data_IF_620617072531
#
_entry.id   IF_620617072531
#
_cell.length_a   1.000
_cell.length_b   1.000
_cell.length_c   1.000
_cell.angle_alpha   90.00
_cell.angle_beta   90.00
_cell.angle_gamma   90.00
#
_symmetry.space_group_name_H-M   'P 1'
#
loop_
_entity.id
_entity.type
_entity.pdbx_description
1 polymer ?
#
# COMPACT_ATOMS: atom_id res chain seq x y z
N UNK A 1 -9.77 27.38 -10.07
CA UNK A 1 -9.93 26.35 -9.02
C UNK A 1 -9.14 25.40 -9.51
N UNK A 2 -9.90 24.52 -10.06
CA UNK A 2 -9.12 23.43 -10.36
C UNK A 2 -7.33 23.10 -10.39
N UNK A 3 -6.88 24.20 -11.07
CA UNK A 3 -5.43 24.54 -11.07
C UNK A 3 -5.02 24.97 -9.46
N UNK A 4 -5.60 25.92 -8.79
CA UNK A 4 -5.47 25.69 -7.26
C UNK A 4 -5.44 24.46 -6.37
N UNK A 5 -6.53 23.83 -6.55
CA UNK A 5 -6.51 22.69 -5.95
C UNK A 5 -5.08 21.35 -6.32
N UNK A 6 -4.93 21.75 -7.17
CA UNK A 6 -3.63 20.91 -8.42
C UNK A 6 -2.49 21.02 -7.76
N UNK A 7 -2.44 22.37 -7.74
CA UNK A 7 -0.72 23.28 -6.94
C UNK A 7 -1.37 23.22 -5.57
N UNK A 8 -2.01 23.47 -4.64
CA UNK A 8 -2.02 22.77 -3.37
C UNK A 8 -1.77 21.00 -3.10
N UNK A 9 -2.30 20.64 -4.09
CA UNK A 9 -2.02 18.81 -4.04
C UNK A 9 -0.09 18.57 -4.15
N UNK A 10 0.09 19.21 -5.40
CA UNK A 10 1.79 19.44 -5.85
C UNK A 10 2.55 19.71 -5.01
N UNK A 11 2.50 20.91 -4.01
CA UNK A 11 2.96 21.24 -3.06
C UNK A 11 3.54 20.62 -1.81
N UNK A 12 2.07 19.58 -1.30
CA UNK A 12 1.32 19.15 -0.12
C UNK A 12 2.42 17.60 -0.04
N UNK A 13 2.83 17.14 -1.67
CA UNK A 13 3.27 15.98 -1.66
C UNK A 13 4.30 15.71 -2.59
N UNK A 14 5.32 16.92 -2.57
CA UNK A 14 6.76 16.82 -3.06
C UNK A 14 6.88 16.70 -4.49
N UNK A 15 5.64 17.27 -5.32
CA UNK A 15 5.71 16.87 -6.44
C UNK A 15 4.80 15.60 -7.34
N UNK A 16 5.08 14.97 -5.76
CA UNK A 16 4.36 13.26 -6.51
C UNK A 16 2.88 13.37 -6.82
N UNK A 17 1.64 14.19 -6.61
CA UNK A 17 0.81 14.43 -7.06
C UNK A 17 0.25 15.40 -8.24
N UNK A 18 0.83 16.08 -8.94
CA UNK A 18 0.58 16.96 -9.64
C UNK A 18 -1.04 17.74 -10.01
N UNK A 19 -1.68 16.45 -10.01
CA UNK A 19 -2.89 16.74 -10.28
C UNK A 19 -4.36 15.98 -9.96
N UNK A 20 -4.67 16.37 -9.21
CA UNK A 20 -5.96 15.38 -7.98
C UNK A 20 -7.24 15.43 -9.15
N UNK A 21 -7.71 16.85 -9.60
CA UNK A 21 -8.86 17.34 -10.04
C UNK A 21 -8.52 17.88 -11.76
N UNK A 22 -9.54 17.38 -12.52
CA UNK A 22 -9.84 17.91 -14.05
C UNK A 22 -11.03 18.71 -13.63
N UNK A 23 -10.59 19.00 -15.04
CA UNK A 23 -11.92 21.00 -15.29
C UNK A 23 -13.21 20.08 -15.45
N UNK A 24 -13.44 18.50 -15.99
CA UNK A 24 -14.37 17.74 -16.37
C UNK A 24 -15.40 17.04 -15.25
N UNK A 25 -14.41 17.18 -14.24
CA UNK A 25 -14.92 16.45 -12.72
C UNK A 25 -15.72 17.57 -11.73
N UNK A 26 -15.74 19.02 -12.01
CA UNK A 26 -16.74 20.38 -11.89
C UNK A 26 -17.66 21.02 -12.94
N UNK A 27 -19.07 21.17 -12.02
CA UNK A 27 -19.88 21.90 -13.29
C UNK A 27 -20.09 22.70 -12.01
N UNK A 28 -21.60 23.36 -12.61
CA UNK A 28 -22.31 24.66 -11.80
C UNK A 28 -22.78 24.05 -10.67
N UNK A 29 -23.27 22.77 -10.64
CA UNK A 29 -24.10 22.30 -8.97
C UNK A 29 -22.72 21.92 -8.60
N UNK A 30 -21.74 21.73 -8.94
CA UNK A 30 -20.47 21.59 -7.82
C UNK A 30 -20.44 22.68 -6.62
N UNK A 31 -20.58 22.31 -5.26
CA UNK A 31 -20.95 23.28 -4.55
C UNK A 31 -19.82 22.99 -3.23
N UNK A 32 -19.59 21.72 -2.81
CA UNK A 32 -18.45 21.47 -1.86
C UNK A 32 -17.51 20.11 -2.90
N UNK A 33 -16.00 20.12 -2.62
CA UNK A 33 -15.29 19.01 -3.25
C UNK A 33 -13.80 18.72 -1.83
N UNK A 34 -13.99 17.91 -1.62
CA UNK A 34 -13.05 17.29 -0.66
C UNK A 34 -12.18 16.42 -1.42
N UNK A 35 -10.86 16.33 -1.72
CA UNK A 35 -9.82 16.10 -1.24
C UNK A 35 -9.10 15.77 -0.81
N UNK A 36 -8.44 14.33 -0.77
CA UNK A 36 -7.76 13.77 0.12
C UNK A 36 -6.09 13.01 -1.02
N UNK A 37 -5.14 13.85 -0.58
CA UNK A 37 -4.31 13.17 -1.52
C UNK A 37 -2.72 12.21 -0.92
N UNK A 38 -2.34 11.27 -0.61
CA UNK A 38 -1.70 10.52 0.11
C UNK A 38 -0.45 9.86 -0.73
N UNK A 39 0.60 10.18 -0.16
CA UNK A 39 1.99 9.17 -0.48
C UNK A 39 2.34 9.01 0.54
N UNK A 40 3.33 8.04 0.84
CA UNK A 40 4.58 7.42 1.54
C UNK A 40 5.78 7.68 0.88
N UNK A 41 6.43 7.84 1.98
CA UNK A 41 8.01 7.74 1.46
C UNK A 41 8.70 7.53 3.00
N UNK A 42 9.39 6.25 2.81
CA UNK A 42 10.78 5.93 3.80
C UNK A 42 11.32 4.58 3.33
N UNK A 43 12.48 4.47 3.85
CA UNK A 43 13.85 3.56 3.06
C UNK A 43 13.94 2.75 4.13
N UNK A 44 14.18 1.33 3.75
CA UNK A 44 14.55 0.04 4.38
C UNK A 44 15.02 0.25 5.37
N UNK A 45 14.87 -0.52 6.99
CA UNK A 45 15.97 -0.47 8.17
C UNK A 45 17.33 -1.08 7.99
N UNK A 46 16.61 -2.44 7.57
CA UNK A 46 17.87 -3.53 7.04
C UNK A 46 17.97 -3.90 5.72
N UNK A 47 18.94 -4.95 5.82
CA UNK A 47 19.14 -6.17 4.73
C UNK A 47 18.24 -5.65 3.35
N UNK A 48 19.32 -5.16 2.48
CA UNK A 48 19.21 -4.44 0.91
C UNK A 48 18.38 -5.22 0.18
N UNK A 49 17.97 -5.02 -0.53
CA UNK A 49 17.05 -5.84 -1.51
C UNK A 49 18.48 -5.88 -2.85
N UNK A 50 18.59 -7.18 -3.50
CA UNK A 50 19.20 -7.30 -4.84
C UNK A 50 18.08 -7.66 -5.74
N UNK A 51 18.54 -6.94 -6.86
CA UNK A 51 17.33 -6.98 -7.92
C UNK A 51 18.22 -7.49 -8.57
N UNK A 52 17.13 -8.76 -9.51
CA UNK A 52 17.12 -9.29 -10.34
C UNK A 52 17.60 -8.72 -11.97
N UNK A 53 18.66 -9.23 -12.51
CA UNK A 53 19.19 -8.80 -13.96
C UNK A 53 18.20 -9.00 -14.81
N UNK A 54 17.84 -10.22 -14.59
CA UNK A 54 16.48 -10.75 -15.52
C UNK A 54 15.15 -10.48 -15.33
N UNK A 55 14.06 -10.14 -16.63
CA UNK A 55 12.66 -9.89 -15.90
C UNK A 55 12.01 -12.14 -16.20
N UNK A 56 11.38 -12.02 -15.28
CA UNK A 56 10.36 -13.40 -15.20
C UNK A 56 9.10 -12.55 -14.87
N UNK A 57 8.21 -13.83 -14.97
CA UNK A 57 7.15 -14.01 -15.23
C UNK A 57 6.46 -12.90 -14.13
N UNK A 58 5.41 -12.42 -14.52
CA UNK A 58 4.25 -12.26 -13.10
C UNK A 58 2.98 -12.57 -13.68
N UNK A 59 2.23 -14.04 -12.84
CA UNK A 59 0.86 -14.01 -13.07
C UNK A 59 1.51 -15.08 -14.60
N UNK A 60 0.71 -14.68 -15.77
CA UNK A 60 0.14 -15.52 -17.17
C UNK A 60 1.05 -14.90 -17.68
N UNK A 61 1.48 -13.54 -18.23
CA UNK A 61 1.52 -12.80 -19.14
C UNK A 61 2.39 -11.70 -19.28
N UNK A 62 2.72 -10.92 -17.96
CA UNK A 62 3.40 -9.96 -17.98
C UNK A 62 5.36 -10.70 -17.19
N UNK A 63 5.74 -9.65 -17.64
CA UNK A 63 7.28 -9.96 -17.19
C UNK A 63 7.82 -8.59 -16.77
N UNK A 64 8.54 -8.75 -15.39
CA UNK A 64 9.08 -7.57 -14.63
C UNK A 64 10.50 -7.94 -13.73
N UNK A 65 10.89 -7.56 -13.43
CA UNK A 65 12.24 -7.64 -12.88
C UNK A 65 11.89 -7.73 -11.11
N UNK A 66 11.99 -8.56 -10.62
CA UNK A 66 12.02 -9.00 -9.39
C UNK A 66 13.38 -8.55 -8.26
N UNK A 67 12.95 -7.66 -6.86
CA UNK A 67 13.92 -7.48 -6.13
C UNK A 67 14.24 -9.09 -4.89
N UNK A 68 14.99 -9.25 -4.03
CA UNK A 68 15.06 -10.20 -3.27
C UNK A 68 15.31 -9.99 -1.98
N UNK A 69 15.17 -10.61 -0.64
CA UNK A 69 15.90 -10.01 0.46
C UNK A 69 15.05 -11.01 1.60
N UNK A 70 15.97 -10.76 2.53
CA UNK A 70 15.61 -11.68 4.17
C UNK A 70 13.99 -10.78 4.69
N UNK A 71 13.08 -10.72 5.05
CA UNK A 71 11.94 -10.71 5.83
C UNK A 71 12.28 -10.66 7.07
N UNK A 72 11.62 -9.35 8.09
CA UNK A 72 11.58 -9.64 9.20
C UNK A 72 10.84 -10.30 10.15
N UNK A 73 9.81 -10.68 9.48
CA UNK A 73 8.52 -11.87 10.26
C UNK A 73 7.93 -12.00 8.66
N UNK A 74 7.46 -13.16 9.34
CA UNK A 74 6.80 -14.38 8.41
C UNK A 74 5.19 -14.86 9.07
N UNK A 75 4.47 -14.80 8.33
CA UNK A 75 2.87 -15.00 8.69
C UNK A 75 2.12 -16.21 7.89
N UNK A 76 1.24 -16.68 8.52
CA UNK A 76 0.90 -17.74 7.80
C UNK A 76 -0.54 -18.15 8.19
N UNK A 77 -1.56 -18.36 7.29
CA UNK A 77 -3.05 -18.79 7.97
C UNK A 77 -3.55 -19.54 6.92
N UNK A 78 -4.86 -20.22 7.39
CA UNK A 78 -5.14 -20.95 6.29
C UNK A 78 -5.42 -20.62 4.37
N UNK A 79 -5.58 -18.76 4.22
CA UNK A 79 -6.34 -18.41 2.92
C UNK A 79 -4.83 -17.85 2.30
N UNK A 80 -3.30 -17.61 3.42
CA UNK A 80 -2.41 -16.54 2.74
C UNK A 80 -1.05 -16.93 3.71
N UNK A 81 -0.20 -16.43 2.89
CA UNK A 81 1.31 -16.68 3.47
C UNK A 81 1.68 -15.17 3.48
N UNK A 82 2.30 -14.35 4.41
CA UNK A 82 3.13 -13.39 4.15
C UNK A 82 4.28 -12.79 4.93
N UNK A 83 4.90 -11.88 3.90
CA UNK A 83 6.54 -11.96 4.48
C UNK A 83 5.82 -9.99 5.47
N UNK A 84 6.95 -9.83 6.12
CA UNK A 84 6.88 -8.60 7.44
C UNK A 84 8.48 -7.57 7.04
N UNK A 85 8.47 -6.93 5.69
CA UNK A 85 9.90 -5.90 5.84
C UNK A 85 10.18 -4.54 6.53
N UNK A 86 10.43 -4.03 7.70
CA UNK A 86 10.29 -2.90 8.30
C UNK A 86 11.10 -1.89 7.59
N UNK A 87 10.49 -0.48 7.62
CA UNK A 87 11.05 0.75 7.40
C UNK A 87 11.87 1.27 8.19
N UNK A 88 12.72 2.22 7.46
CA UNK A 88 13.55 3.15 9.25
C UNK A 88 12.87 3.86 9.99
N UNK A 89 11.49 3.97 10.00
CA UNK A 89 10.48 4.54 10.37
C UNK A 89 9.52 3.91 11.77
N UNK A 90 10.16 2.94 11.60
CA UNK A 90 9.02 1.81 12.42
C UNK A 90 8.17 1.18 12.17
N UNK A 91 7.52 1.64 10.26
CA UNK A 91 6.60 0.92 9.80
C UNK A 91 6.81 0.28 9.26
N UNK A 92 5.86 -1.01 8.80
CA UNK A 92 6.23 -1.81 8.31
C UNK A 92 5.67 -2.12 6.25
N UNK A 93 6.31 -2.72 5.51
CA UNK A 93 5.35 -3.53 4.74
C UNK A 93 5.23 -4.58 4.63
N UNK A 94 3.98 -5.14 4.39
CA UNK A 94 3.60 -7.06 4.61
C UNK A 94 3.08 -7.14 3.25
N UNK A 95 4.15 -8.05 2.54
CA UNK A 95 3.20 -8.70 1.25
C UNK A 95 2.57 -10.01 1.58
N UNK A 96 1.45 -9.97 1.13
CA UNK A 96 0.51 -11.12 1.65
C UNK A 96 0.24 -12.06 -0.27
N UNK A 97 0.31 -13.04 -0.17
CA UNK A 97 0.44 -13.83 -1.21
C UNK A 97 -0.79 -15.22 -0.81
N UNK A 98 -2.01 -14.62 -1.22
CA UNK A 98 -3.29 -15.79 -1.58
C UNK A 98 -2.86 -17.41 -1.99
N UNK A 99 -2.99 -17.86 -0.97
CA UNK A 99 -2.86 -19.40 -1.22
C UNK A 99 -3.29 -20.05 -2.57
N UNK A 100 -4.68 -19.42 -3.00
CA UNK A 100 -5.52 -19.68 -3.81
C UNK A 100 -5.16 -19.07 -4.73
N UNK A 101 -5.21 -19.38 -6.07
CA UNK A 101 -4.84 -19.03 -7.24
C UNK A 101 -5.77 -18.63 -8.42
N UNK A 102 -5.67 -17.11 -8.53
CA UNK A 102 -6.57 -16.49 -9.25
C UNK A 102 -7.03 -15.57 -8.44
N UNK A 103 -8.57 -14.53 -8.73
CA UNK A 103 -8.61 -13.18 -8.50
C UNK A 103 -9.47 -13.84 -7.06
N UNK A 104 -8.87 -12.63 -5.95
CA UNK A 104 -9.67 -13.12 -4.50
C UNK A 104 -9.80 -11.20 -3.88
N UNK A 105 -10.96 -11.28 -2.70
CA UNK A 105 -10.92 -10.29 -2.29
C UNK A 105 -10.09 -10.01 -0.86
N UNK A 106 -9.85 -9.07 -0.35
CA UNK A 106 -9.40 -8.92 0.59
C UNK A 106 -10.05 -9.37 2.05
N UNK A 107 -11.10 -9.76 2.21
CA UNK A 107 -11.88 -10.16 3.14
C UNK A 107 -11.85 -11.71 3.36
N UNK A 108 -11.42 -12.54 1.83
CA UNK A 108 -10.97 -13.92 1.74
C UNK A 108 -9.97 -14.45 2.54
N UNK A 109 -8.82 -13.21 2.80
CA UNK A 109 -7.52 -13.18 3.46
C UNK A 109 -7.53 -13.28 4.69
N UNK A 110 -8.61 -13.29 5.54
CA UNK A 110 -8.34 -12.83 6.97
C UNK A 110 -7.44 -12.24 7.48
N UNK A 111 -6.83 -11.07 7.74
CA UNK A 111 -5.78 -10.37 7.39
C UNK A 111 -5.45 -10.47 8.76
N UNK A 112 -6.27 -10.25 10.09
CA UNK A 112 -6.33 -10.17 11.07
C UNK A 112 -5.83 -11.44 12.04
N UNK A 113 -6.30 -12.01 11.47
CA UNK A 113 -5.70 -13.41 11.81
C UNK A 113 -4.47 -13.99 11.31
N UNK A 114 -4.25 -13.59 10.22
CA UNK A 114 -3.61 -13.44 9.42
C UNK A 114 -1.70 -12.75 10.50
N UNK A 115 -2.04 -11.69 10.21
CA UNK A 115 -1.22 -11.02 11.70
C UNK A 115 -0.86 -11.61 13.07
N UNK A 116 -1.84 -12.35 13.61
CA UNK A 116 -1.95 -13.08 14.93
C UNK A 116 -1.18 -14.53 15.05
N UNK A 117 -1.32 -14.41 13.49
CA UNK A 117 -0.28 -16.34 13.52
C UNK A 117 1.15 -16.06 13.87
N UNK A 118 1.69 -16.90 14.91
CA UNK A 118 3.08 -17.43 15.23
C UNK A 118 3.27 -18.64 14.27
N UNK A 119 3.48 -18.76 13.35
CA UNK A 119 4.17 -19.94 12.82
C UNK A 119 6.13 -20.15 13.03
N UNK A 120 6.12 -21.24 13.26
CA UNK A 120 7.42 -21.74 13.20
C UNK A 120 8.54 -21.44 11.90
N UNK A 121 10.00 -21.04 12.15
CA UNK A 121 10.35 -20.73 10.92
C UNK A 121 11.55 -19.88 11.31
N UNK A 122 12.93 -19.86 10.96
CA UNK A 122 13.89 -19.43 11.32
C UNK A 122 14.15 -18.21 10.24
N UNK A 123 13.90 -18.23 9.24
CA UNK A 123 14.08 -17.04 7.97
C UNK A 123 13.18 -17.60 6.81
N UNK A 124 13.10 -15.90 6.78
CA UNK A 124 12.00 -16.15 5.45
C UNK A 124 12.52 -15.46 4.43
N UNK A 125 12.91 -15.81 3.08
CA UNK A 125 13.04 -15.01 1.93
C UNK A 125 11.38 -14.41 1.23
N UNK A 126 12.08 -13.46 0.85
CA UNK A 126 11.06 -12.73 0.22
C UNK A 126 11.39 -12.02 -1.22
N UNK A 127 10.67 -12.25 -2.10
CA UNK A 127 10.49 -12.15 -3.61
C UNK A 127 9.40 -10.80 -4.16
N UNK A 128 9.46 -9.67 -4.16
CA UNK A 128 8.73 -9.30 -5.18
C UNK A 128 8.95 -8.24 -6.29
N UNK A 129 7.98 -7.62 -7.37
CA UNK A 129 8.34 -6.63 -8.27
C UNK A 129 8.28 -5.45 -7.36
N UNK A 130 9.08 -4.15 -8.12
CA UNK A 130 8.90 -2.87 -7.78
C UNK A 130 7.94 -2.51 -7.78
N UNK A 131 7.10 -1.54 -7.05
CA UNK A 131 5.60 -1.15 -7.30
C UNK A 131 5.37 0.48 -7.92
N UNK A 132 5.11 0.74 -8.83
CA UNK A 132 4.82 2.14 -9.37
C UNK A 132 3.69 2.14 -9.82
N UNK A 133 2.23 2.78 -9.07
CA UNK A 133 1.12 3.45 -8.93
C UNK A 133 0.57 4.32 -8.52
N UNK A 134 -0.41 4.73 -9.37
CA UNK A 134 -1.16 5.75 -8.52
C UNK A 134 -2.62 5.49 -9.06
N UNK A 135 -3.41 5.73 -7.98
CA UNK A 135 -4.40 5.65 -8.07
C UNK A 135 -5.15 6.75 -7.50
N UNK A 136 -6.86 7.06 -8.48
CA UNK A 136 -8.14 7.72 -8.05
C UNK A 136 -9.27 7.10 -7.82
N UNK A 137 -9.70 7.39 -6.68
CA UNK A 137 -10.67 7.06 -6.10
C UNK A 137 -12.14 8.01 -5.90
N UNK A 138 -13.20 8.05 -6.87
CA UNK A 138 -14.18 8.49 -6.06
C UNK A 138 -14.93 7.74 -4.88
N UNK A 139 -15.07 8.45 -4.04
CA UNK A 139 -15.47 8.07 -2.56
C UNK A 139 -16.58 7.91 -2.12
N UNK A 140 -17.55 8.82 -3.12
CA UNK A 140 -18.81 9.66 -2.32
C UNK A 140 -19.83 7.92 -2.35
N UNK A 141 -20.39 7.46 -2.93
CA UNK A 141 -21.06 6.29 -3.13
C UNK A 141 -20.41 5.22 -1.98
N UNK A 142 -19.61 4.91 -1.46
CA UNK A 142 -18.75 4.35 -0.01
C UNK A 142 -19.20 4.48 1.03
N UNK A 143 -18.51 5.86 1.20
CA UNK A 143 -18.94 7.09 2.48
C UNK A 143 -20.51 6.92 2.73
N UNK A 144 -21.08 7.10 1.29
CA UNK A 144 -22.80 7.02 1.69
C UNK A 144 -22.84 5.69 2.23
N UNK A 145 -22.53 4.74 1.51
CA UNK A 145 -23.00 3.27 1.94
C UNK A 145 -22.65 2.82 3.44
N UNK A 146 -21.63 3.31 3.91
CA UNK A 146 -20.61 3.29 5.38
C UNK A 146 -21.47 4.53 6.57
N UNK A 147 -22.88 4.91 5.92
CA UNK A 147 -23.55 5.96 7.22
C UNK A 147 -23.25 7.02 6.74
N UNK A 148 -22.50 7.85 6.30
CA UNK A 148 -22.06 9.04 5.42
C UNK A 148 -23.49 9.92 4.60
N UNK A 149 -24.56 9.20 4.32
CA UNK A 149 -25.52 9.56 2.93
C UNK A 149 -26.04 11.18 3.28
N UNK A 150 -26.14 11.43 4.85
CA UNK A 150 -26.73 12.89 4.81
C UNK A 150 -25.82 13.85 4.36
N UNK A 151 -24.58 13.52 4.25
CA UNK A 151 -23.55 14.95 3.84
C UNK A 151 -23.31 15.16 2.61
N UNK A 152 -23.65 13.91 1.56
CA UNK A 152 -24.28 14.24 0.24
C UNK A 152 -25.50 14.41 -0.52
N UNK A 153 -26.31 14.91 0.99
CA UNK A 153 -28.01 15.19 0.59
C UNK A 153 -28.14 16.50 0.94
N UNK A 154 -29.62 17.42 0.43
CA UNK A 154 -29.58 18.57 0.70
C UNK A 154 -30.09 18.58 2.17
N UNK A 155 -30.40 17.73 2.97
CA UNK A 155 -30.45 17.78 4.85
C UNK A 155 -29.02 17.86 5.33
N UNK A 156 -27.92 18.00 4.53
CA UNK A 156 -26.65 18.38 5.06
C UNK A 156 -26.40 19.87 5.72
N UNK A 157 -25.71 19.68 6.81
CA UNK A 157 -25.22 20.67 7.69
C UNK A 157 -23.58 21.19 7.83
N UNK A 158 -23.98 22.04 6.95
CA UNK A 158 -22.21 22.53 6.81
C UNK A 158 -22.78 24.71 7.15
N UNK A 159 -23.33 24.67 7.88
CA UNK A 159 -23.71 26.46 8.53
C UNK A 159 -22.39 26.82 9.24
N UNK A 160 -21.09 25.75 9.43
CA UNK A 160 -20.04 26.16 10.12
C UNK A 160 -19.36 26.51 9.45
N UNK A 161 -19.15 26.72 7.71
CA UNK A 161 -18.42 26.65 7.12
C UNK A 161 -18.59 27.84 5.13
N UNK A 162 -20.63 27.34 5.37
CA UNK A 162 -20.99 28.55 4.26
C UNK A 162 -21.96 28.98 4.85
N UNK A 163 -22.36 30.71 4.36
CA UNK A 163 -23.29 30.90 4.85
C UNK A 163 -25.09 30.35 4.44
N UNK A 164 -24.93 29.60 2.94
CA UNK A 164 -25.80 29.02 2.22
C UNK A 164 -25.86 27.63 2.25
N UNK A 165 -26.81 27.17 2.04
CA UNK A 165 -26.77 25.10 2.20
C UNK A 165 -26.18 24.90 1.45
N UNK A 166 -25.60 23.99 1.39
CA UNK A 166 -24.30 23.17 0.33
C UNK A 166 -24.44 21.78 1.05
N UNK A 167 -24.12 20.81 0.33
CA UNK A 167 -23.85 19.59 0.38
C UNK A 167 -22.44 18.90 -0.36
N UNK A 168 -22.13 18.24 0.37
CA UNK A 168 -20.79 17.48 -0.69
C UNK A 168 -21.08 16.81 -1.80
N UNK A 169 -20.39 17.55 -3.05
CA UNK A 169 -20.71 16.91 -4.45
C UNK A 169 -19.75 16.14 -4.68
N UNK A 170 -18.50 15.95 -4.42
CA UNK A 170 -17.49 14.66 -4.61
C UNK A 170 -16.65 14.45 -3.27
N UNK A 171 -15.73 13.22 -3.46
CA UNK A 171 -15.04 13.03 -2.08
C UNK A 171 -13.89 12.31 -2.94
N UNK A 172 -12.81 13.29 -3.66
CA UNK A 172 -11.46 12.42 -4.00
C UNK A 172 -10.71 12.15 -3.64
N UNK A 173 -10.40 10.69 -3.54
CA UNK A 173 -8.90 10.14 -3.25
C UNK A 173 -7.79 9.86 -4.03
N UNK A 174 -6.50 10.55 -4.05
CA UNK A 174 -5.40 10.15 -4.97
C UNK A 174 -4.25 9.79 -4.20
N UNK A 175 -3.77 8.61 -4.15
CA UNK A 175 -2.81 7.62 -3.61
C UNK A 175 -1.75 7.65 -4.57
N UNK A 176 -0.43 7.59 -4.62
CA UNK A 176 0.58 7.27 -4.90
C UNK A 176 1.71 6.31 -4.01
N UNK A 177 2.01 5.58 -5.00
CA UNK A 177 3.07 4.37 -3.70
C UNK A 177 4.23 4.46 -5.25
N UNK A 178 5.56 4.71 -5.19
CA UNK A 178 6.47 3.87 -5.02
C UNK A 178 7.42 3.35 -4.86
N UNK A 179 7.84 1.79 -4.77
CA UNK A 179 8.37 0.98 -3.62
C UNK A 179 9.59 0.27 -4.62
N UNK A 180 11.11 0.66 -4.42
CA UNK A 180 12.26 -0.08 -4.56
C UNK A 180 12.79 -0.72 -4.10
N UNK A 181 14.12 -0.94 -4.14
CA UNK A 181 15.14 -1.94 -3.38
C UNK A 181 15.81 -0.93 -2.29
N UNK A 182 15.46 0.66 -2.62
CA UNK A 182 15.90 1.81 -1.68
C UNK A 182 14.70 1.89 -0.86
N UNK A 183 13.63 1.19 -0.45
CA UNK A 183 12.07 1.69 -0.11
C UNK A 183 10.91 2.17 -1.11
N UNK A 184 10.33 3.11 -0.37
CA UNK A 184 9.47 3.91 -0.69
C UNK A 184 9.74 5.23 -0.83
N UNK A 185 10.06 5.33 -1.98
CA UNK A 185 10.87 6.48 -2.50
C UNK A 185 12.25 6.89 -1.31
N UNK A 186 13.18 6.09 -1.09
CA UNK A 186 14.09 6.69 0.19
C UNK A 186 15.22 6.86 -0.63
N UNK A 187 16.00 7.90 0.07
CA UNK A 187 17.41 8.06 0.07
C UNK A 187 18.29 6.74 0.95
N UNK A 188 19.11 6.10 0.26
CA UNK A 188 19.65 4.75 0.49
C UNK A 188 20.35 4.76 1.74
N UNK A 189 20.33 4.36 2.89
CA UNK A 189 20.63 3.82 4.41
C UNK A 189 21.35 2.77 4.02
N UNK A 190 22.75 2.50 3.97
CA UNK A 190 22.97 1.08 3.66
C UNK A 190 24.41 1.26 5.25
N UNK A 191 23.37 -0.09 5.85
CA UNK A 191 24.01 -1.08 6.81
C UNK A 191 24.23 -2.52 6.62
N UNK A 192 25.33 -2.97 6.77
CA UNK A 192 25.89 -4.29 6.32
C UNK A 192 26.09 -4.76 8.17
N UNK A 193 25.09 -5.62 7.99
CA UNK A 193 25.40 -6.38 9.54
C UNK A 193 25.71 -7.69 9.02
N UNK A 194 26.69 -7.83 9.08
CA UNK A 194 27.05 -9.62 9.15
C UNK A 194 26.84 -10.39 10.57
N UNK A 195 26.28 -10.95 11.07
CA UNK A 195 25.69 -11.97 12.32
C UNK A 195 26.62 -13.21 11.63
N UNK A 196 27.25 -13.64 13.06
CA UNK A 196 27.93 -14.88 12.81
C UNK A 196 26.89 -16.19 13.09
N UNK A 197 26.46 -16.99 12.61
CA UNK A 197 25.31 -18.45 12.67
C UNK A 197 26.52 -18.84 13.71
N UNK A 198 26.00 -19.04 14.53
CA UNK A 198 25.99 -20.32 15.55
C UNK A 198 25.41 -21.65 15.08
N UNK A 199 26.31 -22.50 15.49
CA UNK A 199 26.11 -24.05 14.40
C UNK A 199 24.92 -24.60 14.84
N UNK A 200 23.37 -24.73 14.56
CA UNK A 200 22.21 -25.05 15.31
C UNK A 200 22.15 -26.62 14.32
N UNK A 201 21.67 -27.55 15.96
CA UNK A 201 21.99 -28.90 15.73
C UNK A 201 20.57 -29.48 14.85
N UNK A 202 20.18 -28.33 13.91
CA UNK A 202 18.34 -28.44 13.34
C UNK A 202 18.41 -28.13 12.33
N UNK A 203 18.22 -28.67 10.92
CA UNK A 203 18.02 -27.96 9.59
C UNK A 203 17.37 -26.66 9.82
N UNK A 204 17.85 -25.54 9.72
CA UNK A 204 17.03 -24.28 9.32
C UNK A 204 15.21 -24.56 8.66
N UNK A 205 14.32 -24.02 8.95
CA UNK A 205 12.78 -24.09 8.96
C UNK A 205 12.84 -22.20 7.87
N UNK A 206 13.09 -22.53 7.07
CA UNK A 206 13.58 -21.61 5.70
C UNK A 206 11.83 -21.59 5.13
N UNK A 207 11.40 -19.55 5.33
CA UNK A 207 9.79 -19.99 4.31
C UNK A 207 10.38 -19.13 3.35
N UNK A 208 9.59 -19.53 2.31
CA UNK A 208 9.75 -18.45 1.27
C UNK A 208 8.30 -17.22 0.69
N UNK A 209 8.15 -16.65 0.63
CA UNK A 209 7.16 -16.04 0.07
C UNK A 209 7.19 -14.94 -1.23
N UNK A 210 6.67 -15.56 -2.44
CA UNK A 210 6.93 -14.97 -3.86
C UNK A 210 6.22 -14.45 -4.24
N UNK A 211 5.74 -13.07 -4.21
CA UNK A 211 4.88 -12.16 -5.21
C UNK A 211 5.10 -12.36 -6.33
N UNK A 212 5.01 -13.61 -7.08
CA UNK A 212 4.91 -13.25 -8.63
C UNK A 212 4.03 -13.47 -9.06
N UNK A 213 2.53 -13.53 -8.76
CA UNK A 213 1.34 -13.23 -8.78
C UNK A 213 0.42 -12.54 -8.36
N UNK A 214 -0.88 -12.11 -8.64
CA UNK A 214 -1.66 -11.37 -8.23
C UNK A 214 -1.74 -11.67 -6.34
N UNK A 215 -1.03 -10.20 -5.47
CA UNK A 215 -1.36 -10.29 -4.53
C UNK A 215 -1.48 -8.94 -3.68
N UNK A 216 -1.89 -9.19 -2.29
CA UNK A 216 -1.82 -8.02 -1.71
C UNK A 216 -1.09 -7.67 -0.51
N UNK A 217 -1.06 -5.88 -0.41
CA UNK A 217 0.46 -5.04 0.48
C UNK A 217 -0.68 -4.77 1.64
N UNK A 218 0.20 -4.25 2.75
CA UNK A 218 0.00 -3.41 3.33
C UNK A 218 1.14 -2.29 3.81
N UNK A 219 0.80 -1.00 4.21
CA UNK A 219 1.90 -0.63 5.13
C UNK A 219 1.05 -0.36 6.53
N UNK A 220 1.82 -0.86 6.99
CA UNK A 220 1.45 -0.99 8.76
C UNK A 220 2.28 -0.31 9.86
N UNK A 221 1.33 0.14 10.67
CA UNK A 221 2.45 1.03 11.81
C UNK A 221 2.01 -0.66 13.04
N UNK A 222 3.37 -1.22 13.54
CA UNK A 222 3.17 -2.37 14.54
C UNK A 222 2.59 -1.16 16.00
N UNK A 223 3.48 -0.43 16.22
CA UNK A 223 3.51 0.29 17.34
C UNK A 223 1.83 0.25 17.66
N UNK A 224 1.29 0.88 16.68
CA UNK A 224 -0.42 1.61 16.89
C UNK A 224 -1.31 0.67 16.43
N UNK A 225 -0.99 -0.87 15.70
CA UNK A 225 -1.63 -1.68 15.08
C UNK A 225 -2.46 -1.20 14.07
N UNK A 226 -1.94 0.04 12.98
CA UNK A 226 -2.74 0.80 11.89
C UNK A 226 -2.05 0.51 10.90
N UNK A 227 -3.29 0.18 9.80
CA UNK A 227 -3.15 0.02 8.20
C UNK A 227 -3.12 1.14 7.98
N UNK A 228 -2.02 1.97 7.02
CA UNK A 228 -2.41 3.32 6.89
C UNK A 228 -2.63 3.18 5.32
N UNK A 229 -1.76 1.83 4.35
CA UNK A 229 -2.36 1.66 3.07
C UNK A 229 -2.63 0.35 3.13
N UNK A 230 -3.65 -0.05 2.24
CA UNK A 230 -3.77 -1.45 1.66
C UNK A 230 -4.11 -1.41 0.19
N UNK A 231 -3.83 -2.32 -0.22
CA UNK A 231 -3.86 -2.53 -1.53
C UNK A 231 -3.88 -4.05 -2.55
N UNK A 232 -3.84 -3.75 -3.71
CA UNK A 232 -4.11 -5.50 -4.05
C UNK A 232 -3.17 -5.07 -5.57
N UNK A 233 -2.54 -5.98 -5.90
CA UNK A 233 -1.59 -5.72 -7.18
C UNK A 233 -1.63 -7.03 -8.22
N UNK A 234 -2.12 -6.92 -9.07
CA UNK A 234 -3.06 -7.71 -10.21
C UNK A 234 -2.09 -7.33 -11.55
N UNK A 235 -1.10 -6.57 -11.68
CA UNK A 235 -0.79 -6.52 -12.96
C UNK A 235 0.59 -5.81 -12.80
N UNK A 236 1.75 -5.57 -13.13
CA UNK A 236 3.16 -5.15 -12.98
C UNK A 236 3.43 -3.96 -14.18
N UNK A 237 4.35 -3.16 -14.12
CA UNK A 237 4.66 -2.61 -15.44
C UNK A 237 5.99 -3.13 -15.75
#
# INVERSE_FOLDING_TARGET
TCNTINAWCNENTDGLIPEIMKPDMLNENSELCLTNSLYFESGWSQDPWDVSDEKEKFGDNEETKYMTSIGDNYYENDAATAFEKYYANNLSFIGILPKAEGDFTLDELDIEGLLESEPEYDEVNCKMPKLNFETTAELSDILSRIGLENVFSDDADFSGIADKAVHVSSVLQKTKLELDENGTKAAAVTAVTMECMSAMDTDPIIKDVELTRPFAFLIYDSANEEVLFMGKVLTVQ
#
